data_IF_921835013423
#
_entry.id   IF_921835013423
#
_cell.length_a   1.000
_cell.length_b   1.000
_cell.length_c   1.000
_cell.angle_alpha   90.00
_cell.angle_beta   90.00
_cell.angle_gamma   90.00
#
_symmetry.space_group_name_H-M   'P 1'
#
loop_
_entity.id
_entity.type
_entity.pdbx_description
1 polymer ?
#
# COMPACT_ATOMS: atom_id res chain seq x y z
N UNK A 1 9.17 22.27 -21.64
CA UNK A 1 7.69 21.39 -21.18
C UNK A 1 6.47 21.18 -21.93
N UNK A 2 6.16 20.26 -22.61
CA UNK A 2 4.48 20.84 -23.58
C UNK A 2 3.66 20.29 -22.01
N UNK A 3 2.84 21.35 -22.49
CA UNK A 3 1.26 21.08 -21.80
C UNK A 3 0.55 20.06 -21.45
N UNK A 4 0.27 19.32 -20.06
CA UNK A 4 -0.46 18.43 -21.02
C UNK A 4 -1.92 18.40 -21.28
N UNK A 5 -2.02 17.83 -22.30
CA UNK A 5 -3.30 18.44 -22.99
C UNK A 5 -4.77 17.40 -22.33
N UNK A 6 -5.58 18.19 -22.04
CA UNK A 6 -6.49 18.39 -21.27
C UNK A 6 -7.60 17.89 -21.79
N UNK A 7 -8.23 16.73 -21.32
CA UNK A 7 -9.54 16.22 -21.55
C UNK A 7 -10.60 16.49 -20.76
N UNK A 8 -12.06 16.95 -21.26
CA UNK A 8 -13.43 17.32 -20.31
C UNK A 8 -13.76 15.92 -20.39
N UNK A 9 -14.44 15.25 -19.30
CA UNK A 9 -15.75 14.18 -18.55
C UNK A 9 -16.54 14.94 -17.86
N UNK A 10 -17.98 14.33 -18.59
CA UNK A 10 -18.81 14.83 -17.53
C UNK A 10 -19.37 13.40 -16.57
N UNK A 11 -19.60 13.36 -15.57
CA UNK A 11 -20.12 12.47 -14.40
C UNK A 11 -21.49 13.04 -13.56
N UNK A 12 -22.27 11.42 -13.38
CA UNK A 12 -23.73 12.06 -13.03
C UNK A 12 -23.37 10.99 -11.37
N UNK A 13 -23.15 11.90 -10.21
CA UNK A 13 -23.08 11.12 -9.03
C UNK A 13 -23.96 11.39 -8.09
N UNK A 14 -24.33 10.29 -7.43
CA UNK A 14 -25.41 10.59 -6.01
C UNK A 14 -25.29 12.00 -5.28
N UNK A 15 -26.36 12.48 -4.80
CA UNK A 15 -26.32 13.71 -4.32
C UNK A 15 -25.47 13.92 -3.27
N UNK A 16 -25.51 12.65 -2.35
CA UNK A 16 -24.94 12.59 -0.89
C UNK A 16 -23.61 12.23 -1.42
N UNK A 17 -22.78 11.95 -2.82
CA UNK A 17 -21.38 11.87 -2.41
C UNK A 17 -21.03 13.02 -2.66
N UNK A 18 -21.73 14.23 -3.63
CA UNK A 18 -21.31 15.15 -4.34
C UNK A 18 -21.26 15.95 -2.38
N UNK A 19 -22.15 16.10 -1.82
CA UNK A 19 -22.28 16.91 -0.64
C UNK A 19 -20.97 16.14 0.22
N UNK A 20 -20.37 15.00 0.49
CA UNK A 20 -19.24 14.08 0.81
C UNK A 20 -17.93 15.21 0.35
N UNK A 21 -17.51 15.19 -0.76
CA UNK A 21 -16.97 15.67 -1.98
C UNK A 21 -16.53 17.00 -1.40
N UNK A 22 -17.51 17.77 -1.90
CA UNK A 22 -17.80 19.43 -1.19
C UNK A 22 -16.90 19.61 0.16
N UNK A 23 -17.69 18.79 0.97
CA UNK A 23 -16.58 19.07 2.61
C UNK A 23 -15.41 19.01 2.35
N UNK A 24 -15.37 17.46 2.06
CA UNK A 24 -14.01 17.05 2.04
C UNK A 24 -12.94 18.07 1.25
N UNK A 25 -13.21 18.79 0.00
CA UNK A 25 -12.83 20.21 -0.55
C UNK A 25 -12.23 21.13 0.30
N UNK A 26 -13.47 21.53 1.07
CA UNK A 26 -13.24 22.49 1.92
C UNK A 26 -12.07 22.41 3.54
N UNK A 27 -12.29 20.87 3.77
CA UNK A 27 -11.47 20.41 4.55
C UNK A 27 -10.03 20.52 4.25
N UNK A 28 -9.93 20.05 2.79
CA UNK A 28 -8.18 19.83 2.35
C UNK A 28 -7.81 20.94 1.45
N UNK A 29 -8.79 22.26 1.58
CA UNK A 29 -8.68 23.16 0.89
C UNK A 29 -7.75 22.99 -0.48
N UNK A 30 -8.47 22.39 -1.14
CA UNK A 30 -8.50 22.40 -2.96
C UNK A 30 -9.80 23.75 -3.11
N UNK A 31 -8.63 24.12 -4.58
CA UNK A 31 -9.08 24.87 -5.34
C UNK A 31 -10.64 24.47 -6.22
N UNK A 32 -10.38 23.89 -6.70
CA UNK A 32 -11.98 23.78 -6.93
C UNK A 32 -12.26 21.99 -6.94
N UNK A 33 -13.17 21.32 -7.59
CA UNK A 33 -14.00 20.27 -8.00
C UNK A 33 -13.12 19.25 -8.59
N UNK A 34 -12.78 19.81 -9.81
CA UNK A 34 -12.21 19.64 -10.74
C UNK A 34 -10.86 18.55 -10.17
N UNK A 35 -9.94 19.94 -9.55
CA UNK A 35 -8.84 19.60 -8.75
C UNK A 35 -8.70 18.33 -7.77
N UNK A 36 -9.79 18.31 -6.76
CA UNK A 36 -9.88 17.48 -6.24
C UNK A 36 -10.45 16.02 -6.24
N UNK A 37 -11.30 15.91 -7.84
CA UNK A 37 -11.28 14.61 -8.44
C UNK A 37 -10.48 14.37 -9.49
N UNK A 38 -9.09 15.14 -9.90
CA UNK A 38 -8.43 14.66 -10.59
C UNK A 38 -7.06 14.05 -9.64
N UNK A 39 -6.97 14.55 -8.07
CA UNK A 39 -6.28 14.06 -7.21
C UNK A 39 -6.63 12.56 -6.88
N UNK A 40 -8.18 12.57 -6.76
CA UNK A 40 -8.74 11.58 -6.10
C UNK A 40 -8.49 9.95 -7.08
N UNK A 41 -8.49 10.67 -8.48
CA UNK A 41 -8.65 9.62 -9.46
C UNK A 41 -7.04 9.17 -9.86
N UNK A 42 -6.02 10.22 -9.60
CA UNK A 42 -4.68 9.77 -9.45
C UNK A 42 -4.07 8.88 -8.57
N UNK A 43 -4.73 9.39 -7.35
CA UNK A 43 -4.88 8.10 -6.36
C UNK A 43 -5.04 7.18 -6.50
N UNK A 44 -6.38 6.57 -6.78
CA UNK A 44 -6.54 5.30 -7.63
C UNK A 44 -5.94 4.82 -8.72
N UNK A 45 -5.43 5.61 -9.43
CA UNK A 45 -4.62 4.99 -10.55
C UNK A 45 -3.32 4.47 -10.74
N UNK A 46 -2.62 5.36 -9.89
CA UNK A 46 -1.44 5.34 -9.42
C UNK A 46 -1.20 3.99 -8.43
N UNK A 47 -2.17 3.56 -8.03
CA UNK A 47 -2.37 1.79 -7.34
C UNK A 47 -1.66 1.14 -8.21
N UNK A 48 -2.69 1.42 -9.53
CA UNK A 48 -2.79 0.60 -10.39
C UNK A 48 -1.54 0.67 -11.78
N UNK A 49 -1.26 2.00 -12.03
CA UNK A 49 -0.31 2.18 -13.05
C UNK A 49 0.94 1.90 -11.93
N UNK A 50 1.35 1.53 -11.20
CA UNK A 50 2.36 0.92 -10.20
C UNK A 50 3.20 -0.27 -10.96
N UNK A 51 2.84 -0.70 -11.74
CA UNK A 51 3.09 -1.60 -12.76
C UNK A 51 4.51 -1.52 -12.93
N UNK A 52 5.01 -0.09 -13.06
CA UNK A 52 6.66 0.17 -13.03
C UNK A 52 7.35 -0.60 -11.67
N UNK A 53 8.29 -1.27 -12.33
CA UNK A 53 9.08 -2.01 -11.40
C UNK A 53 9.95 -1.33 -10.48
N UNK A 54 9.58 -0.26 -10.12
CA UNK A 54 10.16 0.75 -9.27
C UNK A 54 10.09 0.09 -7.69
N UNK A 55 11.36 0.60 -6.74
CA UNK A 55 11.16 0.18 -5.87
C UNK A 55 10.52 1.10 -4.86
N UNK A 56 9.89 0.62 -3.89
CA UNK A 56 8.62 1.58 -3.04
C UNK A 56 8.69 0.90 -1.96
N UNK A 57 8.48 1.70 -0.78
CA UNK A 57 7.99 1.42 0.31
C UNK A 57 6.75 1.43 0.87
N UNK A 58 6.46 0.00 1.69
CA UNK A 58 5.05 0.01 1.71
C UNK A 58 4.75 -0.59 3.23
N UNK A 59 3.27 -0.61 3.87
CA UNK A 59 3.09 -0.91 4.90
C UNK A 59 1.55 -2.09 4.38
N UNK A 60 2.08 -3.78 4.93
CA UNK A 60 1.06 -4.39 4.95
C UNK A 60 -0.08 -4.69 6.38
N UNK A 61 -1.07 -3.77 6.30
CA UNK A 61 -1.54 -4.35 7.64
C UNK A 61 -2.80 -5.59 7.69
N UNK A 62 -2.82 -6.38 8.56
CA UNK A 62 -3.36 -7.42 8.63
C UNK A 62 -4.32 -7.32 9.71
N UNK A 63 -5.82 -7.86 9.54
CA UNK A 63 -6.21 -8.39 10.34
C UNK A 63 -6.90 -9.50 10.30
N UNK A 64 -6.39 -10.76 11.58
CA UNK A 64 -6.52 -12.07 11.34
C UNK A 64 -7.21 -12.37 12.85
N UNK A 65 -7.55 -13.94 12.77
CA UNK A 65 -7.96 -14.45 13.93
C UNK A 65 -7.02 -15.59 14.57
N UNK A 66 -6.47 -15.78 15.63
CA UNK A 66 -5.32 -16.48 16.21
C UNK A 66 -5.58 -17.58 16.85
N UNK A 67 -7.05 -17.87 16.72
CA UNK A 67 -7.40 -19.02 17.33
C UNK A 67 -7.30 -20.24 15.98
N UNK A 68 -6.98 -19.86 15.51
CA UNK A 68 -6.71 -20.49 13.76
C UNK A 68 -5.28 -21.47 13.98
N UNK A 69 -4.46 -22.48 14.76
CA UNK A 69 -2.77 -23.05 14.67
C UNK A 69 -2.33 -23.04 13.94
N UNK A 70 -2.87 -23.29 12.26
CA UNK A 70 -1.59 -23.05 11.23
C UNK A 70 -1.72 -22.25 10.60
N UNK A 71 -2.05 -20.87 11.18
CA UNK A 71 -2.66 -19.43 10.68
C UNK A 71 -0.88 -18.82 11.12
N UNK A 72 -0.59 -18.96 12.71
CA UNK A 72 0.62 -18.13 13.09
C UNK A 72 1.90 -18.56 12.32
N UNK A 73 2.30 -20.37 12.12
CA UNK A 73 2.93 -20.67 11.31
C UNK A 73 3.20 -20.41 10.10
N UNK A 74 1.76 -20.31 9.06
CA UNK A 74 1.89 -20.04 7.90
C UNK A 74 2.70 -18.49 7.99
N UNK A 75 1.87 -17.62 8.90
CA UNK A 75 2.54 -15.76 8.89
C UNK A 75 3.71 -16.13 8.96
N UNK A 76 4.95 -16.80 10.03
CA UNK A 76 6.18 -16.27 10.23
C UNK A 76 6.74 -17.43 8.97
N UNK A 77 6.55 -18.30 8.38
CA UNK A 77 6.75 -18.90 7.31
C UNK A 77 7.00 -17.76 6.00
N UNK A 78 6.04 -17.27 5.61
CA UNK A 78 5.99 -16.15 4.87
C UNK A 78 6.88 -15.03 5.22
N UNK A 79 7.44 -14.84 6.68
CA UNK A 79 7.88 -13.40 6.67
C UNK A 79 9.07 -14.14 6.71
N UNK A 80 9.78 -15.28 6.81
CA UNK A 80 10.78 -15.89 6.71
C UNK A 80 11.39 -16.31 5.08
N UNK A 81 10.56 -16.42 4.44
CA UNK A 81 10.20 -16.63 2.80
C UNK A 81 11.09 -15.24 2.38
N UNK A 82 10.08 -13.91 2.81
CA UNK A 82 10.72 -12.83 2.48
C UNK A 82 11.14 -11.65 2.87
N UNK A 83 12.57 -12.31 3.36
CA UNK A 83 13.24 -11.49 4.70
C UNK A 83 13.45 -10.07 3.93
N UNK A 84 14.02 -9.94 2.91
CA UNK A 84 14.34 -8.97 2.22
C UNK A 84 13.41 -7.61 2.25
N UNK A 85 12.11 -8.26 1.81
CA UNK A 85 10.51 -7.41 1.29
C UNK A 85 10.35 -6.94 2.94
N UNK A 86 10.14 -8.12 3.69
CA UNK A 86 9.46 -7.59 5.14
C UNK A 86 10.43 -7.10 5.92
N UNK A 87 11.02 -5.90 6.04
CA UNK A 87 11.71 -5.07 7.11
C UNK A 87 11.26 -5.34 8.69
N UNK A 88 9.88 -4.94 8.97
CA UNK A 88 10.07 -5.22 10.73
C UNK A 88 8.09 -5.84 10.36
N UNK A 89 7.66 -6.08 11.57
CA UNK A 89 6.11 -6.42 11.64
C UNK A 89 6.14 -6.21 13.48
N UNK A 90 4.99 -4.94 13.21
CA UNK A 90 4.09 -5.20 14.48
C UNK A 90 3.00 -5.38 15.05
N UNK A 91 2.60 -6.63 16.26
CA UNK A 91 1.38 -7.24 16.24
C UNK A 91 0.64 -6.35 17.22
N UNK A 92 -0.66 -5.84 17.16
CA UNK A 92 -1.45 -5.47 18.38
C UNK A 92 -3.01 -6.27 18.60
N UNK A 93 -2.41 -6.66 19.66
CA UNK A 93 -3.78 -7.55 20.62
C UNK A 93 -5.05 -6.71 20.37
N UNK A 94 -5.96 -6.93 19.60
CA UNK A 94 -7.58 -6.22 19.42
C UNK A 94 -8.28 -6.56 20.59
N UNK A 95 -8.59 -8.02 20.22
CA UNK A 95 -9.30 -8.63 21.52
C UNK A 95 -8.92 -10.14 21.70
N UNK A 96 -9.19 -11.05 22.40
CA UNK A 96 -8.85 -12.17 22.47
C UNK A 96 -8.55 -13.27 21.42
N UNK A 97 -9.43 -13.33 20.11
CA UNK A 97 -9.00 -13.49 18.85
C UNK A 97 -8.66 -13.24 18.10
N UNK A 98 -8.23 -12.09 18.06
CA UNK A 98 -7.99 -10.99 16.89
C UNK A 98 -6.65 -10.00 16.63
N UNK A 99 -5.92 -10.41 16.43
CA UNK A 99 -4.18 -9.51 16.20
C UNK A 99 -4.67 -9.16 14.79
N UNK A 100 -4.12 -7.54 15.29
CA UNK A 100 -3.75 -6.68 13.99
C UNK A 100 -2.19 -6.58 13.90
N UNK A 101 -1.82 -6.69 12.65
CA UNK A 101 -0.36 -6.63 12.29
C UNK A 101 0.00 -5.93 11.00
N UNK A 102 1.22 -4.98 11.49
CA UNK A 102 1.46 -4.05 10.41
C UNK A 102 2.91 -4.30 10.31
N UNK A 103 2.92 -4.57 8.85
CA UNK A 103 4.52 -4.88 8.34
C UNK A 103 5.33 -4.11 7.40
N UNK A 104 6.17 -3.54 7.63
CA UNK A 104 6.91 -1.94 6.88
C UNK A 104 7.42 -3.31 5.91
N UNK A 105 7.40 -2.66 4.80
CA UNK A 105 8.07 -3.79 3.55
C UNK A 105 9.02 -2.55 2.56
N UNK A 106 9.56 -2.78 1.98
CA UNK A 106 10.57 -2.15 1.13
C UNK A 106 10.83 -3.54 -0.15
N UNK A 107 10.79 -3.03 -1.70
CA UNK A 107 11.24 -3.58 -2.64
C UNK A 107 10.64 -3.14 -3.95
N UNK A 108 10.53 -3.85 -4.82
CA UNK A 108 9.64 -3.55 -6.52
C UNK A 108 8.19 -3.98 -5.76
N UNK A 109 7.23 -2.83 -6.84
CA UNK A 109 5.77 -2.61 -6.35
C UNK A 109 5.44 -3.85 -7.00
N UNK A 110 5.59 -4.62 -8.01
CA UNK A 110 5.05 -5.85 -8.58
C UNK A 110 5.30 -7.02 -7.20
N UNK A 111 6.34 -7.10 -6.88
CA UNK A 111 6.86 -8.24 -5.96
C UNK A 111 5.94 -7.92 -4.65
N UNK A 112 5.55 -6.71 -3.82
CA UNK A 112 5.44 -6.12 -2.65
C UNK A 112 3.66 -6.57 -3.09
N UNK A 113 3.14 -6.45 -3.98
CA UNK A 113 1.62 -6.77 -4.17
C UNK A 113 1.60 -8.22 -4.48
N UNK A 114 2.46 -8.94 -4.83
CA UNK A 114 2.77 -10.37 -4.77
C UNK A 114 2.28 -11.04 -3.43
N UNK A 115 3.59 -10.44 -2.87
CA UNK A 115 3.83 -10.95 -1.35
C UNK A 115 2.69 -10.90 -0.53
N UNK A 116 1.88 -9.52 -0.78
CA UNK A 116 0.77 -9.08 -0.04
C UNK A 116 -0.16 -9.87 0.02
N UNK A 117 -0.96 -10.05 -1.61
CA UNK A 117 -1.86 -10.94 -1.53
C UNK A 117 -1.31 -12.39 -1.12
N UNK A 118 -0.40 -13.13 -0.88
CA UNK A 118 0.13 -14.37 -0.50
C UNK A 118 -0.41 -14.34 1.12
N UNK A 119 -0.22 -13.73 1.69
CA UNK A 119 -0.49 -12.99 3.05
C UNK A 119 -2.13 -12.90 3.51
N UNK A 120 -2.49 -12.18 2.74
CA UNK A 120 -4.18 -11.90 2.42
C UNK A 120 -4.88 -13.19 2.41
N UNK A 121 -4.88 -13.88 1.31
CA UNK A 121 -5.41 -15.33 0.98
C UNK A 121 -4.95 -16.48 2.20
N UNK A 122 -4.35 -16.47 3.11
CA UNK A 122 -4.30 -17.12 4.41
C UNK A 122 -5.56 -17.59 4.63
N UNK A 123 -6.20 -18.83 5.20
CA UNK A 123 -7.35 -19.03 5.23
C UNK A 123 -6.82 -18.49 7.45
N UNK A 124 -8.20 -17.73 7.81
CA UNK A 124 -8.33 -16.92 9.16
C UNK A 124 -7.71 -15.47 9.06
N UNK A 125 -6.87 -14.96 7.78
CA UNK A 125 -7.11 -13.34 7.82
C UNK A 125 -8.22 -12.68 6.84
N UNK A 126 -8.95 -11.92 8.14
CA UNK A 126 -10.38 -11.50 8.15
C UNK A 126 -9.96 -10.19 7.26
N UNK A 127 -9.32 -9.44 7.02
CA UNK A 127 -8.48 -8.29 6.19
C UNK A 127 -7.36 -7.75 6.01
N UNK A 128 -7.26 -7.90 4.86
CA UNK A 128 -5.70 -7.01 4.62
C UNK A 128 -5.54 -5.75 3.93
N UNK A 129 -4.79 -5.15 3.75
CA UNK A 129 -4.69 -3.74 2.90
C UNK A 129 -2.80 -3.41 2.89
N UNK A 130 -2.42 -3.67 1.82
CA UNK A 130 -1.03 -2.62 1.24
C UNK A 130 -1.34 -1.51 0.65
N UNK A 131 -0.72 -0.39 1.77
CA UNK A 131 -0.62 0.75 1.06
C UNK A 131 1.21 0.97 0.69
N UNK A 132 1.24 1.49 -0.39
CA UNK A 132 2.52 1.68 -0.98
C UNK A 132 2.91 3.51 -1.03
N UNK A 133 3.98 3.60 -0.86
CA UNK A 133 5.00 5.15 -0.47
C UNK A 133 5.49 4.98 -1.72
N UNK A 134 5.71 6.12 -2.89
CA UNK A 134 7.41 6.48 -2.92
C UNK A 134 7.96 6.27 -2.43
N UNK A 135 9.46 6.00 -2.64
CA UNK A 135 10.72 5.95 -1.75
C UNK A 135 10.88 7.20 -1.60
N UNK A 136 10.26 7.97 -1.15
CA UNK A 136 10.64 10.08 -1.54
C UNK A 136 12.10 9.97 -0.50
N UNK A 137 12.44 9.24 -0.28
CA UNK A 137 14.33 9.27 0.19
C UNK A 137 14.82 8.64 -0.48
N UNK A 138 16.49 9.29 -1.05
CA UNK A 138 17.33 8.81 -2.48
C UNK A 138 17.77 7.03 -1.68
N UNK A 139 17.47 6.57 -2.85
CA UNK A 139 17.78 4.86 -2.20
C UNK A 139 18.62 5.09 -1.49
N UNK A 140 18.58 3.94 -0.05
CA UNK A 140 19.84 3.68 0.59
C UNK A 140 21.00 3.20 0.00
N UNK A 141 21.98 3.74 -0.29
CA UNK A 141 23.15 3.53 -1.67
C UNK A 141 23.21 2.05 -1.13
N UNK A 142 22.51 1.09 -2.13
CA UNK A 142 23.06 -0.40 -1.96
C UNK A 142 24.61 -0.50 -1.90
N UNK A 143 24.75 -0.77 -0.60
CA UNK A 143 26.31 -1.49 -0.49
C UNK A 143 26.76 -1.98 -1.42
N UNK A 144 26.84 -1.46 -2.75
CA UNK A 144 27.50 -2.32 -3.62
C UNK A 144 29.35 -2.20 -2.91
N UNK A 145 29.31 -3.39 -2.20
CA UNK A 145 30.64 -3.77 -1.75
C UNK A 145 30.71 -5.07 -2.49
N UNK A 146 31.00 -4.71 -3.85
CA UNK A 146 32.01 -5.76 -4.72
C UNK A 146 33.06 -4.95 -4.31
N UNK A 147 33.59 -6.19 -3.44
CA UNK A 147 35.17 -6.42 -2.62
C UNK A 147 36.12 -5.90 -3.79
N UNK A 148 36.64 -5.36 -4.31
CA UNK A 148 37.38 -4.73 -5.02
C UNK A 148 38.83 -5.75 -4.60
N UNK A 149 39.19 -7.51 -4.32
CA UNK A 149 40.17 -7.91 -4.02
C UNK A 149 40.53 -7.06 -5.75
N UNK A 150 41.70 -6.76 -5.20
CA UNK A 150 42.56 -6.35 -5.86
C UNK A 150 44.11 -7.71 -5.40
#
# INVERSE_FOLDING_TARGET
>A
MPKPKLARISITVPETTLQAMDQKIVEQHYESRSQAIVDMINRHLIDELVSRDEVMVGTLTLVYNVSLKPLRSQLVDLQQQYLEQVISSLHIQLDDQKVLQVMLMQGVSSDLKEISEQFIALKGVLKGHLELMDAVMPPIPQNTNKGVLS
#
